data_IF_672682578411
#
_entry.id   IF_672682578411
#
_cell.length_a   1.000
_cell.length_b   1.000
_cell.length_c   1.000
_cell.angle_alpha   90.00
_cell.angle_beta   90.00
_cell.angle_gamma   90.00
#
_symmetry.space_group_name_H-M   'P 1'
#
loop_
_entity.id
_entity.type
_entity.pdbx_description
1 polymer ?
#
# COMPACT_ATOMS: atom_id res chain seq x y z
N UNK A 1 -2.33 13.43 -15.20
CA UNK A 1 -3.08 12.37 -14.87
C UNK A 1 -3.25 11.30 -15.75
N UNK A 2 -2.02 10.73 -15.44
CA UNK A 2 -1.99 9.29 -16.25
C UNK A 2 -2.13 8.02 -15.42
N UNK A 3 -2.40 7.01 -16.35
CA UNK A 3 -1.85 5.38 -16.00
C UNK A 3 -0.57 4.91 -16.15
N UNK A 4 -0.28 4.52 -15.26
CA UNK A 4 0.69 4.07 -15.06
C UNK A 4 1.06 2.38 -15.12
N UNK A 5 2.13 1.85 -15.56
CA UNK A 5 2.00 0.31 -15.87
C UNK A 5 2.41 -0.12 -14.46
N UNK A 6 1.54 -0.94 -14.35
CA UNK A 6 2.12 -1.54 -12.53
C UNK A 6 2.79 -2.70 -13.39
N UNK A 7 3.84 -2.50 -11.93
CA UNK A 7 4.89 -4.10 -12.49
C UNK A 7 4.88 -5.16 -11.72
N UNK A 8 5.07 -6.16 -12.01
CA UNK A 8 4.32 -7.84 -11.45
C UNK A 8 5.44 -8.77 -10.35
N UNK A 9 5.06 -8.89 -10.14
CA UNK A 9 6.13 -10.00 -9.25
C UNK A 9 6.97 -10.82 -10.14
N UNK A 10 8.09 -11.00 -9.51
CA UNK A 10 9.94 -11.38 -10.13
C UNK A 10 10.47 -10.01 -10.74
N UNK A 11 10.00 -8.98 -10.60
CA UNK A 11 10.98 -7.61 -11.05
C UNK A 11 11.23 -7.50 -10.08
N UNK A 12 12.74 -7.57 -9.90
CA UNK A 12 14.01 -7.25 -8.70
C UNK A 12 13.33 -5.81 -7.57
N UNK A 13 13.11 -4.40 -8.31
CA UNK A 13 12.49 -3.75 -8.05
C UNK A 13 11.47 -3.41 -6.67
N UNK A 14 10.43 -4.68 -6.80
CA UNK A 14 9.66 -4.88 -5.75
C UNK A 14 10.31 -5.11 -4.21
N UNK A 15 11.74 -5.75 -4.48
CA UNK A 15 12.22 -5.34 -3.00
C UNK A 15 12.94 -4.76 -2.31
N UNK A 16 12.72 -3.97 -3.40
CA UNK A 16 13.73 -2.46 -2.95
C UNK A 16 13.18 -1.90 -1.68
N UNK A 17 14.02 -0.85 -0.96
CA UNK A 17 13.63 -0.09 -0.02
C UNK A 17 13.34 1.50 -0.60
N UNK A 18 12.12 1.59 -0.56
CA UNK A 18 11.71 3.10 -1.02
C UNK A 18 12.32 4.15 -0.16
N UNK A 19 12.44 5.81 -0.92
CA UNK A 19 13.14 6.74 0.07
C UNK A 19 12.08 7.26 0.84
N UNK A 20 12.74 7.92 1.59
CA UNK A 20 11.80 9.14 2.46
C UNK A 20 11.71 10.59 1.81
N UNK A 21 10.51 10.52 1.34
CA UNK A 21 9.45 12.13 0.54
C UNK A 21 10.24 12.67 1.21
N UNK A 22 11.21 14.03 0.80
CA UNK A 22 11.28 15.24 1.41
C UNK A 22 11.04 16.46 0.92
N UNK A 23 10.37 16.68 -0.52
CA UNK A 23 10.17 17.96 -1.21
C UNK A 23 8.45 17.37 -1.69
N UNK A 24 7.76 18.38 -1.28
CA UNK A 24 5.94 18.43 -1.11
C UNK A 24 6.12 19.15 -2.34
N UNK A 25 6.00 19.29 -3.49
CA UNK A 25 5.93 19.96 -4.53
C UNK A 25 5.36 19.29 -5.82
N UNK A 26 4.89 19.99 -6.86
CA UNK A 26 4.00 19.45 -7.81
C UNK A 26 4.29 18.17 -8.80
N UNK A 27 5.89 17.72 -8.33
CA UNK A 27 6.13 16.24 -9.23
C UNK A 27 5.03 15.12 -7.62
N UNK A 28 5.29 15.54 -6.78
CA UNK A 28 4.66 14.50 -5.53
C UNK A 28 2.95 14.68 -5.57
N UNK A 29 2.57 15.65 -6.21
CA UNK A 29 1.32 16.04 -6.49
C UNK A 29 0.66 15.09 -8.03
N UNK A 30 1.30 14.80 -9.08
CA UNK A 30 1.50 14.05 -9.85
C UNK A 30 1.68 12.53 -9.84
N UNK A 31 2.14 12.35 -9.02
CA UNK A 31 2.39 11.12 -8.75
C UNK A 31 1.43 10.60 -7.87
N UNK A 32 0.87 11.07 -7.04
CA UNK A 32 -0.66 10.59 -5.96
C UNK A 32 -1.63 10.64 -7.09
N UNK A 33 -1.65 11.87 -8.02
CA UNK A 33 -2.88 11.86 -8.78
C UNK A 33 -2.81 10.59 -9.96
N UNK A 34 -1.47 10.25 -10.49
CA UNK A 34 -1.46 9.32 -11.68
C UNK A 34 -1.53 7.61 -10.60
N UNK A 35 -1.09 7.47 -9.69
CA UNK A 35 -1.38 6.67 -8.68
C UNK A 35 -2.82 6.58 -8.51
N UNK A 36 -3.74 7.36 -7.98
CA UNK A 36 -4.92 7.11 -8.10
C UNK A 36 -5.66 6.56 -9.25
N UNK A 37 -5.66 7.37 -10.01
CA UNK A 37 -6.03 6.97 -11.51
C UNK A 37 -5.27 5.42 -11.82
N UNK A 38 -4.26 5.14 -11.91
CA UNK A 38 -3.84 3.84 -12.19
C UNK A 38 -4.60 3.02 -11.21
N UNK A 39 -4.90 2.65 -9.83
CA UNK A 39 -5.56 2.10 -8.95
C UNK A 39 -7.07 2.09 -9.04
N UNK A 40 -7.65 3.49 -9.69
CA UNK A 40 -9.20 3.04 -9.89
C UNK A 40 -9.08 2.04 -11.25
N UNK A 41 -8.26 2.07 -12.48
CA UNK A 41 -8.06 1.51 -13.53
C UNK A 41 -8.02 0.43 -13.25
N UNK A 42 -7.23 -0.09 -12.61
CA UNK A 42 -6.87 -1.39 -12.00
C UNK A 42 -7.80 -2.50 -11.02
N UNK A 43 -9.25 -1.68 -10.65
CA UNK A 43 -10.16 -1.91 -9.37
C UNK A 43 -9.29 -2.56 -8.43
N UNK A 44 -7.99 -1.38 -8.02
CA UNK A 44 -7.65 -1.99 -6.98
C UNK A 44 -7.92 -1.39 -5.56
N UNK A 45 -7.82 -1.76 -4.27
CA UNK A 45 -8.42 -0.60 -3.10
C UNK A 45 -7.04 -0.05 -2.40
N UNK A 46 -5.27 -0.69 -2.99
CA UNK A 46 -4.55 0.34 -2.95
C UNK A 46 -3.31 0.23 -3.42
N UNK A 47 -2.32 1.14 -3.66
CA UNK A 47 -0.97 0.60 -4.35
C UNK A 47 -0.02 1.96 -3.76
N UNK A 48 1.40 0.93 -3.79
CA UNK A 48 2.27 1.96 -3.33
C UNK A 48 3.56 2.02 -4.34
N UNK A 49 3.92 3.59 -4.63
CA UNK A 49 4.63 3.90 -5.41
C UNK A 49 6.04 2.58 -6.23
N UNK A 50 6.41 1.73 -5.50
CA UNK A 50 7.56 1.20 -6.00
C UNK A 50 6.62 0.28 -7.13
N UNK A 51 5.50 0.21 -6.80
CA UNK A 51 4.26 -0.99 -8.20
C UNK A 51 4.56 0.28 -9.01
N UNK A 52 4.76 0.99 -9.84
CA UNK A 52 5.09 1.41 -11.04
C UNK A 52 6.51 2.37 -10.70
N UNK A 53 7.19 1.81 -10.20
CA UNK A 53 8.95 2.28 -10.42
C UNK A 53 9.36 3.36 -9.64
N UNK A 54 8.90 3.92 -8.75
CA UNK A 54 9.02 5.10 -7.49
C UNK A 54 9.57 4.56 -6.44
N UNK A 55 10.49 4.82 -6.22
CA UNK A 55 11.30 4.47 -4.92
C UNK A 55 11.02 5.26 -3.73
N UNK A 56 10.00 6.07 -3.39
CA UNK A 56 9.29 6.82 -2.73
C UNK A 56 8.40 6.21 -1.96
N UNK A 57 8.47 6.72 -0.48
CA UNK A 57 7.37 5.97 0.35
C UNK A 57 6.04 6.58 0.18
N UNK A 58 5.37 6.32 -0.65
CA UNK A 58 4.15 7.02 -1.12
C UNK A 58 3.16 5.82 -1.45
N UNK A 59 2.20 6.11 -0.86
CA UNK A 59 0.60 5.20 -0.97
C UNK A 59 -0.57 5.83 -1.38
N UNK A 60 -1.56 5.12 -2.12
CA UNK A 60 -2.91 5.62 -2.21
C UNK A 60 -3.76 4.63 -1.63
N UNK A 61 -4.82 4.78 -1.03
CA UNK A 61 -6.14 3.63 -0.68
C UNK A 61 -7.57 4.48 -0.81
N UNK A 62 -8.17 3.62 -1.44
CA UNK A 62 -9.74 3.84 -1.67
C UNK A 62 -10.17 2.12 -1.26
N UNK A 63 -10.78 1.94 0.10
CA UNK A 63 -11.99 1.01 0.49
C UNK A 63 -13.59 1.23 0.33
N UNK A 64 -13.94 2.37 -0.41
CA UNK A 64 -14.95 2.44 -0.78
C UNK A 64 -15.51 3.91 0.04
N UNK A 65 -14.15 4.61 0.95
CA UNK A 65 -15.02 5.64 1.75
C UNK A 65 -14.18 7.34 1.13
N UNK A 66 -13.70 6.97 -0.24
CA UNK A 66 -12.95 8.35 -0.70
C UNK A 66 -11.20 7.74 -0.47
N UNK A 67 -10.58 8.33 -1.46
CA UNK A 67 -9.02 8.23 -1.61
C UNK A 67 -8.50 8.77 -0.31
N UNK A 68 -7.30 7.98 0.03
CA UNK A 68 -6.47 8.27 1.33
C UNK A 68 -5.06 8.38 0.51
N UNK A 69 -4.24 9.36 0.48
CA UNK A 69 -3.08 9.89 0.05
C UNK A 69 -1.93 9.44 1.42
N UNK A 70 -1.06 8.74 1.37
CA UNK A 70 -0.18 8.63 2.30
C UNK A 70 0.89 9.25 2.05
N UNK A 71 2.18 9.46 2.24
CA UNK A 71 3.71 9.98 2.32
C UNK A 71 4.14 9.63 3.79
N UNK A 72 5.40 9.00 3.06
CA UNK A 72 5.67 8.67 4.48
C UNK A 72 5.14 7.66 5.74
N UNK A 73 4.09 6.63 5.79
CA UNK A 73 3.10 6.64 6.20
C UNK A 73 4.05 5.41 7.34
N UNK A 74 4.14 5.38 8.58
CA UNK A 74 4.56 4.57 9.60
C UNK A 74 3.30 3.95 10.83
N UNK A 75 3.69 2.67 10.72
CA UNK A 75 2.62 1.90 12.05
C UNK A 75 2.80 2.62 13.07
N UNK A 76 1.95 3.37 14.09
CA UNK A 76 2.59 3.47 15.20
C UNK A 76 1.49 2.78 16.00
N UNK A 77 0.58 1.89 15.83
CA UNK A 77 -0.22 1.21 16.78
C UNK A 77 -0.51 0.08 16.20
N UNK A 78 -0.68 -1.54 16.46
CA UNK A 78 -1.60 -2.36 15.93
C UNK A 78 -2.03 -3.27 16.83
N UNK A 79 -3.10 -4.01 17.02
CA UNK A 79 -3.52 -4.71 17.73
C UNK A 79 -4.53 -6.52 16.88
N UNK A 80 -4.65 -7.06 17.78
CA UNK A 80 -5.36 -8.48 17.41
C UNK A 80 -4.45 -8.93 16.26
N UNK A 81 -5.90 -9.76 15.67
CA UNK A 81 -5.23 -10.40 14.53
C UNK A 81 -6.51 -11.07 13.68
N UNK A 82 -6.16 -10.93 12.23
CA UNK A 82 -7.04 -11.43 11.35
C UNK A 82 -6.42 -12.22 10.19
N UNK A 83 -7.48 -13.41 9.99
CA UNK A 83 -6.77 -14.58 8.86
C UNK A 83 -7.52 -14.25 7.70
N UNK A 84 -7.55 -13.59 6.44
CA UNK A 84 -8.14 -13.56 5.79
C UNK A 84 -7.68 -13.34 3.88
N UNK A 85 -8.30 -13.75 3.31
CA UNK A 85 -7.67 -13.34 1.69
C UNK A 85 -7.39 -12.62 1.69
N UNK A 86 -6.07 -12.38 0.73
CA UNK A 86 -5.39 -10.81 0.41
C UNK A 86 -4.75 -11.24 -1.10
N UNK A 87 -4.66 -10.32 -1.96
CA UNK A 87 -3.93 -10.22 -2.89
C UNK A 87 -3.86 -9.10 -3.52
N UNK A 88 -2.68 -8.59 -4.38
CA UNK A 88 -2.11 -7.66 -4.87
C UNK A 88 -2.29 -7.36 -6.16
N UNK A 89 -2.38 -6.17 -6.76
CA UNK A 89 -2.39 -5.49 -8.41
C UNK A 89 -1.31 -6.11 -9.02
N UNK A 90 0.48 -6.25 -8.06
CA UNK A 90 1.73 -6.64 -8.59
C UNK A 90 1.35 -8.20 -9.04
N UNK A 91 0.32 -9.00 -8.75
CA UNK A 91 0.17 -10.71 -8.50
C UNK A 91 -1.52 -10.67 -9.06
N UNK A 92 -1.64 -10.26 -10.34
CA UNK A 92 -3.24 -10.21 -10.87
C UNK A 92 -3.17 -11.53 -10.24
N UNK A 93 -5.07 -12.03 -9.96
CA UNK A 93 -5.80 -13.44 -10.32
C UNK A 93 -5.09 -14.38 -9.45
N UNK A 94 -4.39 -14.37 -8.50
CA UNK A 94 -3.71 -14.60 -7.14
C UNK A 94 -4.09 -14.30 -6.12
N UNK A 95 -4.63 -14.62 -5.06
CA UNK A 95 -4.64 -14.51 -3.44
C UNK A 95 -4.41 -15.32 -2.62
N UNK A 96 -3.53 -14.72 -1.70
CA UNK A 96 -2.99 -16.04 -0.60
C UNK A 96 -3.98 -15.52 0.71
N UNK A 97 -4.11 -16.98 1.69
CA UNK A 97 -4.46 -16.09 3.39
C UNK A 97 -3.52 -15.96 3.97
N UNK A 98 -3.55 -14.76 4.84
CA UNK A 98 -2.75 -14.01 5.48
C UNK A 98 -3.12 -13.71 6.40
N UNK A 99 -2.26 -13.41 7.65
CA UNK A 99 -2.18 -13.15 9.26
C UNK A 99 -1.65 -11.36 8.66
N UNK A 100 -2.55 -10.87 9.18
CA UNK A 100 -2.54 -9.22 9.77
C UNK A 100 -3.11 -8.90 10.77
N UNK A 101 -2.67 -7.86 11.34
CA UNK A 101 -3.51 -7.14 12.44
C UNK A 101 -4.98 -6.47 12.30
N UNK A 102 -5.60 -7.11 13.21
CA UNK A 102 -7.24 -6.90 13.25
C UNK A 102 -7.43 -4.95 13.16
N UNK A 103 -6.61 -4.23 13.69
CA UNK A 103 -6.71 -2.73 13.98
C UNK A 103 -5.10 -2.25 13.86
N UNK A 104 -5.07 -1.17 13.25
CA UNK A 104 -3.53 -0.41 12.80
C UNK A 104 -4.08 0.72 12.80
N UNK A 105 -3.01 1.45 13.80
CA UNK A 105 -3.14 3.42 13.58
C UNK A 105 -1.81 3.83 13.23
N UNK A 106 -1.86 4.44 12.02
CA UNK A 106 -0.33 5.06 11.40
C UNK A 106 -0.57 6.81 11.41
N UNK A 107 1.08 6.80 11.04
CA UNK A 107 0.76 8.48 11.16
C UNK A 107 1.63 8.51 9.37
N UNK A 108 1.16 9.70 8.99
CA UNK A 108 1.33 9.36 7.56
C UNK A 108 1.44 11.17 7.08
N UNK A 109 2.24 11.90 6.10
CA UNK A 109 1.84 13.07 5.89
C UNK A 109 1.09 13.33 4.56
N UNK A 110 0.37 14.40 4.71
CA UNK A 110 -0.22 14.72 3.23
C UNK A 110 0.79 14.83 2.11
N UNK A 111 -0.06 15.40 1.04
CA UNK A 111 0.68 16.14 -0.12
C UNK A 111 0.99 17.39 -0.30
N UNK A 112 0.59 17.95 1.13
CA UNK A 112 1.16 19.43 1.93
C UNK A 112 2.33 19.16 2.88
N UNK A 113 2.58 18.06 3.36
CA UNK A 113 3.78 18.04 3.89
C UNK A 113 2.96 17.89 5.68
N UNK A 114 1.40 17.82 5.90
CA UNK A 114 1.10 17.93 7.38
C UNK A 114 0.74 16.18 7.53
N UNK A 115 1.52 16.13 8.90
CA UNK A 115 1.12 14.74 9.45
C UNK A 115 -0.44 14.67 9.90
N UNK A 116 -1.07 13.70 9.83
CA UNK A 116 -1.93 12.63 10.02
C UNK A 116 -2.02 11.63 10.45
N UNK A 117 -3.09 11.38 11.42
CA UNK A 117 -3.49 10.27 11.97
C UNK A 117 -4.35 9.18 11.85
N UNK A 118 -4.09 8.35 10.99
CA UNK A 118 -5.67 7.38 10.74
C UNK A 118 -5.62 6.18 11.52
N UNK A 119 -6.49 5.69 11.58
CA UNK A 119 -7.12 4.22 12.30
C UNK A 119 -7.82 3.60 11.79
N UNK A 120 -7.32 2.57 11.29
CA UNK A 120 -8.30 1.23 10.41
C UNK A 120 -8.21 -0.23 11.12
N UNK A 121 -9.55 -0.40 10.78
CA UNK A 121 -9.70 -1.80 11.46
C UNK A 121 -10.23 -2.93 10.07
N UNK A 122 -10.11 -4.12 10.01
CA UNK A 122 -10.65 -5.01 8.95
C UNK A 122 -9.66 -5.04 7.90
N UNK A 123 -10.28 -4.73 6.61
CA UNK A 123 -9.89 -4.14 5.34
C UNK A 123 -8.82 -3.14 4.98
N UNK A 124 -9.41 -1.93 5.80
CA UNK A 124 -8.15 -0.94 5.90
C UNK A 124 -7.10 -1.08 6.55
N UNK A 125 -7.04 -2.18 8.05
CA UNK A 125 -5.38 -2.34 8.42
C UNK A 125 -4.62 -3.95 7.75
N UNK A 126 -5.76 -4.13 6.87
CA UNK A 126 -4.73 -5.13 6.25
C UNK A 126 -4.25 -4.18 4.70
N UNK A 127 -5.02 -2.89 4.08
CA UNK A 127 -4.25 -2.33 3.40
C UNK A 127 -3.70 -1.54 3.49
N UNK A 128 -3.32 -0.70 4.96
CA UNK A 128 -2.43 -0.12 5.74
C UNK A 128 -1.00 -1.10 5.82
N UNK A 129 -1.23 -2.88 6.35
CA UNK A 129 0.19 -3.31 6.14
C UNK A 129 0.72 -3.33 5.06
N UNK A 130 -0.75 -3.87 4.13
CA UNK A 130 -0.16 -4.35 2.22
C UNK A 130 0.69 -3.46 1.95
N UNK A 131 0.21 -2.26 2.04
CA UNK A 131 1.22 -1.00 1.00
C UNK A 131 2.13 -0.38 1.99
N UNK A 132 2.27 -0.30 3.39
CA UNK A 132 3.57 0.07 3.60
C UNK A 132 4.76 -0.98 3.50
N UNK A 133 3.87 -2.20 3.74
CA UNK A 133 5.17 -3.38 3.57
C UNK A 133 6.00 -3.55 2.27
N UNK A 134 5.10 -3.03 0.80
CA UNK A 134 5.71 -2.87 -0.17
C UNK A 134 6.62 -1.57 -0.26
N UNK A 135 6.89 -0.38 0.30
CA UNK A 135 7.72 0.69 1.04
C UNK A 135 9.00 0.23 1.62
N UNK A 136 8.92 -1.14 1.92
CA UNK A 136 10.12 -1.67 3.28
C UNK A 136 10.63 -2.94 1.98
N UNK A 137 9.76 -3.62 0.64
CA UNK A 137 10.26 -4.32 -0.34
C UNK A 137 9.76 -5.41 0.21
N UNK A 138 8.48 -5.73 1.29
CA UNK A 138 7.69 -7.09 1.81
C UNK A 138 6.97 -7.20 1.13
N UNK A 139 6.64 -8.53 0.43
CA UNK A 139 5.59 -8.41 -0.56
C UNK A 139 4.70 -9.45 0.64
N UNK A 140 3.45 -9.34 0.07
CA UNK A 140 2.19 -10.05 0.86
C UNK A 140 2.50 -11.67 1.00
N UNK A 141 3.02 -12.36 0.18
CA UNK A 141 3.34 -13.65 0.29
C UNK A 141 4.04 -14.21 1.29
N UNK A 142 4.74 -13.41 2.19
CA UNK A 142 5.48 -13.62 2.54
C UNK A 142 4.58 -13.61 4.33
N UNK A 143 3.65 -13.28 4.30
CA UNK A 143 2.39 -13.16 5.48
C UNK A 143 1.41 -14.36 5.08
N UNK A 144 2.13 -15.23 3.90
CA UNK A 144 0.97 -16.41 4.07
C UNK A 144 1.01 -17.19 5.00
N UNK A 145 -0.27 -18.01 5.44
CA UNK A 145 -0.61 -19.00 6.08
C UNK A 145 -0.49 -20.06 5.60
N UNK A 146 0.08 -20.77 6.57
CA UNK A 146 -0.12 -22.72 5.64
C UNK A 146 -0.84 -23.36 6.93
N UNK A 147 -0.92 -24.52 5.87
CA UNK A 147 -1.89 -25.59 6.23
C UNK A 147 -3.55 -25.16 6.35
N UNK A 148 -3.72 -23.78 6.58
CA UNK A 148 -4.90 -23.60 5.93
C UNK A 148 -6.03 -23.90 4.57
N UNK A 149 -5.40 -24.48 3.71
CA UNK A 149 -5.74 -24.76 2.59
C UNK A 149 -6.30 -26.80 2.58
N UNK A 150 -6.10 -26.78 3.36
CA UNK A 150 -6.77 -28.40 3.55
C UNK A 150 -8.14 -28.73 3.67
#
# INVERSE_FOLDING_TARGET
MAIRTIIKFGDPVLKKKSRVVEKFDDRLATLLDDMKDTMYASEGVGLAAVQVGILKRVVVIDIGNGPMELVNPEIIEQKGEQITAEGCLSLPGESYTTSRPMEVKIKAQNRDGKWVIYKGTELLAKAFCHEIDHLDGILYTSHRVYGEEN
#
